data_IF_464206089639
#
_entry.id   IF_464206089639
#
_cell.length_a   1.000
_cell.length_b   1.000
_cell.length_c   1.000
_cell.angle_alpha   90.00
_cell.angle_beta   90.00
_cell.angle_gamma   90.00
#
_symmetry.space_group_name_H-M   'P 1'
#
loop_
_entity.id
_entity.type
_entity.pdbx_description
1 polymer ?
#
# COMPACT_ATOMS: atom_id res chain seq x y z
N UNK A 1 -23.43 33.83 -8.06
CA UNK A 1 -24.38 34.37 -6.48
C UNK A 1 -23.63 34.41 -6.04
N UNK A 2 -23.16 36.13 -5.86
CA UNK A 2 -22.00 36.69 -4.95
C UNK A 2 -21.94 36.10 -3.90
N UNK A 3 -20.01 36.05 -3.91
CA UNK A 3 -19.62 35.30 -2.96
C UNK A 3 -19.67 36.46 -1.13
N UNK A 4 -20.05 37.79 -1.50
CA UNK A 4 -19.91 38.46 -0.61
C UNK A 4 -21.34 38.51 -0.11
N UNK A 5 -22.40 38.21 -0.87
CA UNK A 5 -24.01 38.08 0.20
C UNK A 5 -23.92 36.49 1.20
N UNK A 6 -22.98 35.64 0.56
CA UNK A 6 -22.80 33.97 1.33
C UNK A 6 -21.92 34.77 2.31
N UNK A 7 -21.39 35.75 2.20
CA UNK A 7 -20.54 36.10 3.36
C UNK A 7 -20.82 36.67 4.44
N UNK A 8 -21.62 37.66 3.56
CA UNK A 8 -22.79 38.22 4.82
C UNK A 8 -23.75 37.73 5.73
N UNK A 9 -24.53 36.43 4.89
CA UNK A 9 -24.76 35.71 5.90
C UNK A 9 -24.27 34.45 6.82
N UNK A 10 -23.33 34.23 6.48
CA UNK A 10 -21.86 33.35 7.24
C UNK A 10 -22.04 34.75 8.40
N UNK A 11 -20.93 35.44 8.95
CA UNK A 11 -20.90 36.85 9.29
C UNK A 11 -22.21 36.52 10.19
N UNK A 12 -23.10 36.26 9.83
CA UNK A 12 -24.70 37.17 10.93
C UNK A 12 -24.97 35.65 11.65
N UNK A 13 -24.26 34.38 10.96
CA UNK A 13 -24.62 33.12 11.97
C UNK A 13 -23.80 33.21 12.83
N UNK A 14 -22.26 33.12 12.82
CA UNK A 14 -21.25 33.44 13.47
C UNK A 14 -21.54 34.34 14.63
N UNK A 15 -21.94 35.42 14.30
CA UNK A 15 -22.45 36.42 15.49
C UNK A 15 -23.93 35.80 16.52
N UNK A 16 -24.52 35.76 15.77
CA UNK A 16 -25.69 35.21 16.27
C UNK A 16 -25.52 33.32 17.24
N UNK A 17 -23.95 33.02 16.97
CA UNK A 17 -23.55 31.77 17.82
C UNK A 17 -24.53 30.66 17.48
N UNK A 18 -24.89 30.39 15.92
CA UNK A 18 -25.77 29.51 15.25
C UNK A 18 -25.38 28.82 13.89
N UNK A 19 -24.29 27.59 14.13
CA UNK A 19 -23.89 27.69 12.56
C UNK A 19 -25.02 25.81 12.25
N UNK A 20 -25.66 25.43 13.00
CA UNK A 20 -26.34 24.32 12.70
C UNK A 20 -26.91 24.23 11.66
N UNK A 21 -27.59 25.44 11.39
CA UNK A 21 -28.10 25.88 9.98
C UNK A 21 -27.09 25.70 8.70
N UNK A 22 -25.77 25.78 8.97
CA UNK A 22 -24.56 25.99 8.18
C UNK A 22 -23.93 24.40 7.90
N UNK A 23 -24.19 23.73 9.02
CA UNK A 23 -24.03 21.64 9.48
C UNK A 23 -25.45 21.17 8.28
N UNK A 24 -26.34 21.80 8.56
CA UNK A 24 -27.48 21.43 7.73
C UNK A 24 -27.06 21.57 6.30
N UNK A 25 -26.66 22.99 5.96
CA UNK A 25 -26.86 22.95 4.63
C UNK A 25 -25.45 22.19 3.99
N UNK A 26 -24.55 22.05 5.00
CA UNK A 26 -23.75 21.34 4.12
C UNK A 26 -23.78 19.58 3.24
N UNK A 27 -24.60 19.23 4.83
CA UNK A 27 -24.83 18.09 4.55
C UNK A 27 -25.98 17.64 3.46
N UNK A 28 -26.95 18.86 3.22
CA UNK A 28 -27.68 18.69 2.39
C UNK A 28 -27.37 18.90 0.92
N UNK A 29 -26.20 19.36 0.72
CA UNK A 29 -25.32 19.81 -0.33
C UNK A 29 -25.02 18.92 -0.47
N UNK A 30 -23.96 17.87 0.35
CA UNK A 30 -23.34 16.58 0.30
C UNK A 30 -24.27 15.51 -0.62
N UNK A 31 -26.25 15.54 -0.37
CA UNK A 31 -27.01 14.61 -0.81
C UNK A 31 -27.12 15.36 -2.37
N UNK A 32 -26.98 16.79 -2.73
CA UNK A 32 -27.01 17.02 -4.05
C UNK A 32 -25.69 17.08 -5.21
N UNK A 33 -24.89 16.27 -4.31
CA UNK A 33 -23.35 16.06 -5.19
C UNK A 33 -22.31 17.33 -4.81
N UNK A 34 -22.39 18.26 -3.57
CA UNK A 34 -21.14 18.54 -3.05
C UNK A 34 -21.07 20.01 -3.64
N UNK A 35 -21.09 20.36 -4.44
CA UNK A 35 -20.64 21.30 -5.19
C UNK A 35 -20.15 23.14 -4.78
N UNK A 36 -21.19 23.03 -3.57
CA UNK A 36 -20.73 24.11 -2.71
C UNK A 36 -19.91 24.03 -1.54
N UNK A 37 -19.49 22.57 -1.07
CA UNK A 37 -19.39 22.21 0.59
C UNK A 37 -18.44 23.20 1.05
N UNK A 38 -17.28 23.02 -0.19
CA UNK A 38 -15.39 23.11 0.15
C UNK A 38 -15.72 24.79 -0.13
N UNK A 39 -16.15 25.34 -0.34
CA UNK A 39 -15.81 26.85 -0.76
C UNK A 39 -16.67 27.35 0.81
N UNK A 40 -18.15 26.90 0.87
CA UNK A 40 -18.99 27.47 2.27
C UNK A 40 -18.05 27.00 3.36
N UNK A 41 -17.23 25.67 3.68
CA UNK A 41 -16.41 25.51 4.66
C UNK A 41 -15.30 26.22 4.91
N UNK A 42 -14.84 27.09 4.12
CA UNK A 42 -13.60 27.16 3.58
C UNK A 42 -13.75 28.76 4.49
N UNK A 43 -14.89 29.46 4.21
CA UNK A 43 -15.22 30.74 4.03
C UNK A 43 -15.57 30.56 6.24
N UNK A 44 -16.33 29.92 6.25
CA UNK A 44 -17.19 29.57 7.77
C UNK A 44 -15.49 29.89 8.29
N UNK A 45 -14.17 28.74 8.40
CA UNK A 45 -13.48 28.32 9.19
C UNK A 45 -12.81 29.68 9.24
N UNK A 46 -12.61 30.57 8.17
CA UNK A 46 -11.46 31.51 8.12
C UNK A 46 -12.21 32.92 8.63
N UNK A 47 -13.65 32.94 8.86
CA UNK A 47 -14.25 33.95 9.98
C UNK A 47 -14.62 34.10 11.32
N UNK A 48 -14.16 32.38 11.84
CA UNK A 48 -14.18 31.86 12.92
C UNK A 48 -13.81 32.53 14.00
N UNK A 49 -14.03 33.19 15.37
CA UNK A 49 -13.13 34.05 16.06
C UNK A 49 -12.26 33.42 16.56
N UNK A 50 -10.77 33.66 17.41
CA UNK A 50 -9.86 33.02 18.40
C UNK A 50 -10.48 32.79 19.76
N UNK A 51 -11.83 32.77 19.98
CA UNK A 51 -12.14 32.22 21.16
C UNK A 51 -12.76 30.92 21.41
N UNK A 52 -13.35 30.68 22.71
CA UNK A 52 -14.38 29.16 23.11
C UNK A 52 -15.27 28.90 22.38
N UNK A 53 -15.96 29.92 21.75
CA UNK A 53 -16.98 29.59 21.04
C UNK A 53 -16.59 29.53 19.42
N UNK A 54 -15.25 29.89 19.20
CA UNK A 54 -14.57 29.30 17.60
C UNK A 54 -14.03 28.10 17.87
N UNK A 55 -13.40 27.94 19.13
CA UNK A 55 -12.36 26.57 19.08
C UNK A 55 -13.39 25.38 18.94
N UNK A 56 -14.40 25.27 19.54
CA UNK A 56 -15.95 24.41 19.52
C UNK A 56 -16.21 24.14 18.10
N UNK A 57 -16.45 25.64 17.35
CA UNK A 57 -17.04 25.18 16.00
C UNK A 57 -15.84 24.89 14.92
N UNK A 58 -14.80 25.03 15.03
CA UNK A 58 -13.75 24.28 14.62
C UNK A 58 -13.69 22.84 14.47
N UNK A 59 -13.88 22.04 15.68
CA UNK A 59 -13.83 20.95 16.10
C UNK A 59 -15.32 20.21 15.45
N UNK A 60 -16.71 21.30 15.75
CA UNK A 60 -17.62 20.52 14.82
C UNK A 60 -17.72 20.54 13.41
N UNK A 61 -17.39 22.05 13.00
CA UNK A 61 -16.81 21.61 11.37
C UNK A 61 -15.84 20.86 10.88
N UNK A 62 -14.70 20.11 11.25
CA UNK A 62 -14.19 19.17 11.40
C UNK A 62 -14.90 17.74 11.10
N UNK A 63 -15.41 17.72 11.95
CA UNK A 63 -16.59 16.27 12.57
C UNK A 63 -17.57 16.26 11.35
N UNK A 64 -18.04 17.26 10.90
CA UNK A 64 -18.86 17.45 9.65
C UNK A 64 -18.45 16.76 8.52
N UNK A 65 -17.69 17.60 8.16
CA UNK A 65 -16.79 17.35 7.23
C UNK A 65 -16.42 15.82 6.64
N UNK A 66 -15.61 14.97 7.99
CA UNK A 66 -15.15 14.08 8.29
C UNK A 66 -16.22 12.97 8.03
N UNK A 67 -17.74 13.52 8.67
CA UNK A 67 -18.92 12.27 8.38
C UNK A 67 -18.93 12.61 7.14
N UNK A 68 -18.83 13.95 6.36
CA UNK A 68 -19.76 14.09 4.82
C UNK A 68 -19.04 13.10 3.78
N UNK A 69 -17.74 12.96 4.24
CA UNK A 69 -16.35 12.36 3.46
C UNK A 69 -16.51 10.74 4.07
N UNK A 70 -17.46 10.15 5.09
CA UNK A 70 -17.47 9.12 5.32
C UNK A 70 -19.21 8.46 4.76
N UNK A 71 -19.72 9.40 4.67
CA UNK A 71 -20.92 8.91 4.26
C UNK A 71 -21.61 9.13 2.80
N UNK A 72 -21.17 10.03 2.29
CA UNK A 72 -22.13 10.50 1.05
C UNK A 72 -20.79 10.16 -0.21
N UNK A 73 -21.23 9.88 -1.43
CA UNK A 73 -20.64 9.09 -2.15
C UNK A 73 -20.67 10.49 -3.24
N UNK A 74 -18.79 11.42 -3.01
CA UNK A 74 -18.40 12.71 -3.45
C UNK A 74 -18.02 12.13 -4.71
N UNK A 75 -17.47 13.12 -5.43
CA UNK A 75 -16.67 13.49 -6.33
C UNK A 75 -15.12 13.03 -6.50
N UNK A 76 -14.28 12.74 -6.72
CA UNK A 76 -12.83 12.49 -6.17
C UNK A 76 -12.06 13.65 -6.10
N UNK A 77 -12.73 14.71 -6.81
CA UNK A 77 -11.83 16.38 -7.17
C UNK A 77 -12.73 16.85 -5.33
N UNK A 78 -13.75 16.96 -5.17
CA UNK A 78 -14.70 17.48 -4.27
C UNK A 78 -13.63 17.26 -2.89
N UNK A 79 -13.74 15.43 -3.09
CA UNK A 79 -12.97 14.68 -2.30
C UNK A 79 -11.78 15.02 -1.34
N UNK A 80 -11.06 15.33 -2.41
CA UNK A 80 -9.46 15.92 -2.26
C UNK A 80 -9.73 17.03 -1.38
N UNK A 81 -10.44 18.19 -2.59
CA UNK A 81 -10.65 19.87 -2.11
C UNK A 81 -11.00 20.05 -0.11
N UNK A 82 -11.80 18.70 -0.19
CA UNK A 82 -12.41 18.62 1.43
C UNK A 82 -11.61 18.25 2.01
N UNK A 83 -10.57 16.96 2.17
CA UNK A 83 -9.16 16.41 2.35
C UNK A 83 -8.13 17.84 2.67
N UNK A 84 -8.03 18.81 1.53
CA UNK A 84 -7.42 20.06 2.26
C UNK A 84 -7.55 21.08 2.74
N UNK A 85 -8.82 21.04 3.20
CA UNK A 85 -9.61 22.03 4.00
C UNK A 85 -9.65 21.02 5.51
N UNK A 86 -9.76 19.73 5.76
CA UNK A 86 -9.73 19.06 6.97
C UNK A 86 -7.86 19.40 7.35
N UNK A 87 -7.05 18.96 6.65
CA UNK A 87 -5.40 18.93 6.93
C UNK A 87 -5.44 20.88 7.20
N UNK A 88 -5.79 21.94 6.95
CA UNK A 88 -5.69 23.19 6.48
C UNK A 88 -5.89 23.44 8.38
N UNK A 89 -6.73 22.53 9.12
CA UNK A 89 -7.74 22.55 10.33
C UNK A 89 -7.43 21.59 11.08
N UNK A 90 -6.28 20.81 11.14
CA UNK A 90 -6.11 19.88 11.87
C UNK A 90 -4.97 20.72 13.17
N UNK A 91 -4.42 22.02 12.57
CA UNK A 91 -3.59 22.56 14.17
C UNK A 91 -4.00 23.75 15.17
N UNK A 92 -5.68 23.78 14.33
CA UNK A 92 -6.66 23.98 15.26
C UNK A 92 -7.64 23.89 15.57
N UNK A 93 -7.18 22.07 15.71
CA UNK A 93 -7.87 21.77 16.77
C UNK A 93 -6.99 21.46 18.11
N UNK A 94 -7.53 20.83 19.69
CA UNK A 94 -6.67 20.83 20.25
C UNK A 94 -6.13 19.10 20.32
N UNK A 95 -4.83 19.13 20.87
CA UNK A 95 -4.30 17.61 21.02
C UNK A 95 -5.50 16.49 21.13
N UNK A 96 -6.12 16.63 22.01
CA UNK A 96 -6.85 15.76 22.65
C UNK A 96 -8.19 15.42 21.56
N UNK A 97 -8.56 16.64 21.02
CA UNK A 97 -9.57 16.61 19.80
C UNK A 97 -9.01 16.10 18.71
N UNK A 98 -7.80 15.66 18.43
CA UNK A 98 -6.77 15.30 17.10
C UNK A 98 -7.04 13.97 17.72
N UNK A 99 -6.41 13.20 18.90
CA UNK A 99 -6.26 11.96 19.11
C UNK A 99 -8.23 10.72 19.43
N UNK A 100 -8.67 11.61 19.90
CA UNK A 100 -10.83 11.25 19.78
C UNK A 100 -10.81 10.80 18.52
N UNK A 101 -10.58 11.85 16.84
CA UNK A 101 -10.70 11.98 15.96
C UNK A 101 -9.92 10.37 15.15
N UNK A 102 -8.51 10.39 15.73
CA UNK A 102 -7.80 8.81 15.04
C UNK A 102 -8.70 7.97 15.68
N UNK A 103 -9.25 8.08 16.81
CA UNK A 103 -10.07 6.81 17.42
C UNK A 103 -11.20 6.70 16.79
N UNK A 104 -11.88 7.93 16.48
CA UNK A 104 -13.47 7.64 15.24
C UNK A 104 -12.58 7.13 14.24
N UNK A 105 -11.71 7.26 13.84
CA UNK A 105 -11.18 6.55 12.24
C UNK A 105 -10.67 5.55 12.63
N UNK A 106 -10.05 5.10 13.38
CA UNK A 106 -10.02 3.52 13.85
C UNK A 106 -11.04 2.90 13.94
N UNK A 107 -12.02 2.81 14.57
CA UNK A 107 -13.47 2.29 14.88
C UNK A 107 -14.23 2.44 13.59
N UNK A 108 -14.17 2.84 12.92
CA UNK A 108 -15.00 3.01 11.35
C UNK A 108 -14.42 2.26 10.67
N UNK A 109 -12.91 1.86 10.83
CA UNK A 109 -12.55 0.96 9.63
C UNK A 109 -12.85 -0.16 10.57
N UNK A 110 -13.09 -0.88 11.80
CA UNK A 110 -13.21 -2.06 12.10
C UNK A 110 -14.72 -2.28 12.28
N UNK A 111 -15.48 -1.20 11.91
CA UNK A 111 -16.84 -1.39 11.45
C UNK A 111 -17.11 -1.32 10.05
N UNK A 112 -16.15 -1.51 9.53
CA UNK A 112 -16.08 -2.05 7.83
C UNK A 112 -16.33 -0.47 6.95
N UNK A 113 -16.38 0.50 7.59
CA UNK A 113 -16.46 1.75 6.74
C UNK A 113 -16.07 1.45 5.26
N UNK A 114 -16.53 1.69 4.00
CA UNK A 114 -15.45 1.64 2.67
C UNK A 114 -14.34 2.94 2.49
N UNK A 115 -13.50 2.43 2.26
CA UNK A 115 -11.81 3.49 1.74
C UNK A 115 -12.26 4.30 0.58
N UNK A 116 -13.14 3.84 -0.18
CA UNK A 116 -13.36 4.21 -1.25
C UNK A 116 -13.58 6.01 -1.51
N UNK A 117 -14.26 6.32 0.19
CA UNK A 117 -14.44 8.27 -0.19
C UNK A 117 -13.31 8.83 0.68
N UNK A 118 -11.95 8.19 0.53
CA UNK A 118 -10.86 8.86 0.96
C UNK A 118 -10.85 9.36 2.97
N UNK A 119 -11.95 9.28 3.28
CA UNK A 119 -12.01 9.86 4.55
C UNK A 119 -10.47 9.31 5.77
N UNK A 120 -10.13 8.06 5.52
CA UNK A 120 -8.55 8.30 5.71
C UNK A 120 -7.89 8.87 5.51
N UNK A 121 -7.56 9.52 4.52
CA UNK A 121 -6.69 10.26 4.29
C UNK A 121 -6.11 11.29 5.11
N UNK A 122 -6.66 11.98 5.87
CA UNK A 122 -6.81 12.91 6.80
C UNK A 122 -5.59 11.98 8.05
N UNK A 123 -5.36 10.71 8.27
CA UNK A 123 -4.85 10.02 9.23
C UNK A 123 -3.54 10.82 8.85
N UNK A 124 -2.71 10.87 8.08
CA UNK A 124 -1.04 11.32 8.19
C UNK A 124 -0.45 12.36 9.03
N UNK A 125 -1.65 13.83 8.37
CA UNK A 125 -1.47 14.86 8.94
C UNK A 125 -2.27 14.62 10.56
N UNK A 126 -2.99 14.05 10.85
CA UNK A 126 -3.41 14.15 12.59
C UNK A 126 -2.41 12.99 12.94
N UNK A 127 -1.45 11.90 12.85
CA UNK A 127 -0.82 11.02 13.45
C UNK A 127 0.97 12.30 13.69
N UNK A 128 0.86 12.97 11.82
CA UNK A 128 2.06 13.84 12.28
C UNK A 128 2.40 15.05 13.25
N UNK A 129 0.78 15.68 13.08
CA UNK A 129 0.71 17.00 14.27
C UNK A 129 0.74 16.02 15.54
N UNK A 130 0.22 15.35 15.87
CA UNK A 130 0.46 14.42 17.25
C UNK A 130 1.68 13.86 17.50
N UNK A 131 2.33 13.40 16.78
CA UNK A 131 3.71 12.81 17.33
C UNK A 131 4.82 13.93 18.18
N UNK A 132 4.82 15.07 17.33
CA UNK A 132 5.36 16.26 17.70
C UNK A 132 5.12 16.73 19.12
N UNK A 133 4.17 16.43 19.48
CA UNK A 133 3.90 16.34 21.24
C UNK A 133 4.07 15.60 22.09
N UNK A 134 4.99 16.21 23.35
CA UNK A 134 5.57 15.50 24.50
C UNK A 134 4.21 14.23 25.22
N UNK A 135 3.07 15.19 25.01
CA UNK A 135 1.88 14.24 25.92
C UNK A 135 0.56 14.28 25.30
N UNK A 136 0.07 13.37 25.16
CA UNK A 136 -1.70 13.07 24.97
C UNK A 136 -1.76 12.32 25.88
N UNK A 137 -3.05 13.07 26.11
CA UNK A 137 -4.04 12.32 27.08
C UNK A 137 -5.32 11.21 26.59
N UNK A 138 -4.62 10.09 26.95
CA UNK A 138 -5.70 9.12 25.98
C UNK A 138 -6.01 7.74 26.88
N UNK A 139 -8.14 8.10 27.24
CA UNK A 139 -8.41 7.04 27.79
C UNK A 139 -7.83 7.22 29.26
N UNK A 140 -7.33 8.60 30.07
CA UNK A 140 -6.88 8.27 31.47
C UNK A 140 -5.02 8.46 31.42
N UNK A 141 -4.46 7.25 30.73
CA UNK A 141 -3.37 7.56 30.57
C UNK A 141 -2.89 8.64 29.97
N UNK A 142 -1.17 8.96 30.04
CA UNK A 142 -0.16 9.89 29.04
C UNK A 142 0.17 9.29 28.26
N UNK A 143 0.69 9.45 27.44
CA UNK A 143 1.43 8.61 26.41
C UNK A 143 2.08 10.09 25.59
N UNK A 144 3.81 9.68 25.54
CA UNK A 144 4.51 10.48 24.41
C UNK A 144 3.36 10.63 22.82
N UNK A 145 3.65 11.20 21.96
CA UNK A 145 3.25 11.37 20.71
C UNK A 145 3.52 10.45 19.94
N UNK A 146 4.94 10.15 20.01
CA UNK A 146 5.37 8.45 19.49
C UNK A 146 5.04 7.18 19.64
N UNK A 147 4.51 7.42 20.98
CA UNK A 147 4.06 5.64 21.66
C UNK A 147 2.44 6.07 21.21
N UNK A 148 1.81 7.41 21.09
CA UNK A 148 0.41 7.22 20.26
C UNK A 148 0.40 6.88 18.94
N UNK A 149 1.77 7.07 18.31
CA UNK A 149 1.55 6.90 16.32
C UNK A 149 1.40 5.48 16.68
N UNK A 150 3.09 4.90 17.19
CA UNK A 150 2.65 3.44 17.58
C UNK A 150 1.98 2.29 18.00
N UNK A 151 0.66 2.82 18.73
CA UNK A 151 -0.25 2.22 19.07
C UNK A 151 -1.22 2.30 17.89
N UNK A 152 -1.60 3.45 17.18
CA UNK A 152 -2.12 3.62 15.79
C UNK A 152 -1.62 2.77 15.25
N UNK A 153 -1.06 2.95 14.75
CA UNK A 153 -0.08 1.82 13.52
C UNK A 153 -0.43 0.13 14.20
N UNK A 154 -0.22 -0.27 15.62
CA UNK A 154 -0.48 -1.42 15.90
C UNK A 154 -1.85 -1.73 15.60
N UNK A 155 -2.81 -0.76 15.87
CA UNK A 155 -4.39 -0.52 15.99
C UNK A 155 -4.58 -1.10 14.41
N UNK A 156 -4.14 -0.30 13.26
CA UNK A 156 -4.51 -0.12 12.09
C UNK A 156 -4.36 -1.52 11.67
N UNK A 157 -3.03 -2.64 12.10
CA UNK A 157 -2.09 -3.41 11.29
C UNK A 157 -2.89 -4.74 11.84
N UNK A 158 -3.65 -4.52 13.24
CA UNK A 158 -4.55 -5.71 14.19
C UNK A 158 -5.79 -5.88 13.43
N UNK A 159 -6.35 -4.91 12.55
CA UNK A 159 -7.77 -4.97 12.38
C UNK A 159 -8.05 -6.10 11.00
N UNK A 160 -8.38 -6.51 10.58
CA UNK A 160 -8.93 -7.15 9.67
C UNK A 160 -9.30 -6.03 8.74
N UNK A 161 -8.54 -6.34 7.08
CA UNK A 161 -8.89 -5.33 6.09
C UNK A 161 -9.33 -6.39 5.26
N UNK A 162 -10.29 -5.67 4.42
CA UNK A 162 -10.65 -5.79 3.01
C UNK A 162 -9.53 -6.20 2.02
N UNK A 163 -9.16 -7.49 1.10
CA UNK A 163 -7.80 -7.17 0.08
C UNK A 163 -8.25 -5.57 -0.04
N UNK A 164 -9.38 -5.20 -1.01
CA UNK A 164 -9.30 -4.16 -1.72
C UNK A 164 -8.72 -2.84 -0.91
N UNK A 165 -8.50 -2.69 0.58
CA UNK A 165 -8.21 -2.12 1.45
C UNK A 165 -6.57 -1.53 1.81
N UNK A 166 -5.92 -2.95 0.66
CA UNK A 166 -4.60 -3.32 1.28
C UNK A 166 -3.68 -1.82 0.50
N UNK A 167 -3.99 -1.58 -0.54
CA UNK A 167 -3.05 -0.42 -2.06
C UNK A 167 -3.72 0.53 -1.05
N UNK A 168 -4.94 1.03 -0.26
CA UNK A 168 -4.84 2.31 -0.16
C UNK A 168 -4.76 2.64 1.36
N UNK A 169 -4.90 2.16 1.92
CA UNK A 169 -3.66 1.65 3.66
C UNK A 169 -1.95 1.55 2.85
N UNK A 170 -1.99 1.39 2.44
CA UNK A 170 -0.46 1.33 1.53
C UNK A 170 0.33 3.05 1.26
N UNK A 171 -1.10 3.31 0.92
CA UNK A 171 -0.49 4.89 0.27
C UNK A 171 -0.50 5.50 1.60
N UNK A 172 -1.34 5.19 2.70
CA UNK A 172 -1.88 6.37 3.91
C UNK A 172 -0.41 6.28 4.42
N UNK A 173 -0.18 5.24 4.56
CA UNK A 173 0.89 4.82 5.66
C UNK A 173 2.32 5.03 5.35
N UNK A 174 3.06 4.94 3.66
CA UNK A 174 4.00 6.13 3.19
C UNK A 174 3.52 7.37 3.66
N UNK A 175 2.54 8.12 3.67
CA UNK A 175 2.84 9.72 4.20
C UNK A 175 2.96 9.60 5.72
N UNK A 176 3.30 8.77 6.16
CA UNK A 176 3.38 8.50 7.92
C UNK A 176 5.04 8.03 7.56
N UNK A 177 5.97 8.57 8.99
CA UNK A 177 7.17 8.62 9.26
C UNK A 177 7.14 7.41 10.05
N UNK A 178 7.12 6.03 9.22
CA UNK A 178 7.61 4.82 10.11
C UNK A 178 8.81 4.54 10.47
N UNK A 179 8.80 3.93 11.77
CA UNK A 179 10.14 3.49 12.00
C UNK A 179 10.28 1.63 11.85
N UNK A 180 11.44 1.21 11.91
CA UNK A 180 12.02 -0.32 11.74
C UNK A 180 10.53 -1.40 12.50
N UNK A 181 10.31 -1.54 13.41
CA UNK A 181 9.04 -1.61 14.09
C UNK A 181 7.84 -1.77 13.74
N UNK A 182 7.55 -0.61 13.20
CA UNK A 182 5.98 -0.32 12.73
C UNK A 182 6.14 -0.78 11.30
N UNK A 183 7.57 -0.77 10.30
CA UNK A 183 7.25 -1.40 9.26
C UNK A 183 7.39 -2.84 8.64
N UNK A 184 8.08 -3.73 10.00
CA UNK A 184 8.30 -5.00 10.40
C UNK A 184 6.78 -5.41 10.33
N UNK A 185 5.49 -4.64 11.20
CA UNK A 185 4.24 -5.24 11.14
C UNK A 185 3.46 -4.84 9.71
N UNK A 186 3.70 -3.13 9.27
CA UNK A 186 3.00 -3.23 8.36
C UNK A 186 3.13 -4.33 6.88
N UNK A 187 4.36 -4.49 6.64
CA UNK A 187 4.92 -4.96 5.34
C UNK A 187 4.30 -6.32 5.97
N UNK A 188 4.70 -7.33 6.22
CA UNK A 188 4.40 -8.35 6.85
C UNK A 188 2.78 -8.60 6.36
N UNK A 189 1.96 -7.60 7.26
CA UNK A 189 0.20 -7.72 7.08
C UNK A 189 -0.67 -7.74 5.36
N UNK A 190 0.93 -6.77 5.05
CA UNK A 190 0.49 -6.51 3.10
C UNK A 190 0.31 -7.68 3.11
N UNK A 191 1.83 -8.49 2.72
CA UNK A 191 1.85 -9.67 2.35
C UNK A 191 1.00 -10.65 2.44
N UNK A 192 0.63 -10.85 3.69
CA UNK A 192 -0.65 -11.58 3.46
C UNK A 192 -1.86 -11.85 3.00
N UNK A 193 -1.71 -10.62 2.59
CA UNK A 193 -3.00 -10.22 1.81
C UNK A 193 -3.37 -9.89 0.42
N UNK A 194 -1.40 -10.23 -0.17
CA UNK A 194 -1.65 -9.82 -1.76
C UNK A 194 -2.43 -11.57 -2.38
N UNK A 195 -2.64 -12.77 -1.75
CA UNK A 195 -2.58 -14.02 -2.29
C UNK A 195 -4.48 -13.86 -2.59
N UNK A 196 -4.67 -12.55 -1.79
CA UNK A 196 -6.69 -12.39 -2.18
C UNK A 196 -6.81 -11.14 -2.97
N UNK A 197 -6.02 -10.33 -3.45
CA UNK A 197 -6.23 -9.66 -4.32
C UNK A 197 -6.49 -9.35 -5.41
N UNK A 198 -7.28 -9.21 -6.41
CA UNK A 198 -7.11 -9.45 -7.77
C UNK A 198 -5.71 -9.24 -8.46
N UNK A 199 -5.20 -9.81 -9.67
CA UNK A 199 -4.06 -9.65 -10.29
C UNK A 199 -3.86 -8.18 -10.74
N UNK A 200 -4.64 -7.22 -11.17
CA UNK A 200 -4.59 -6.38 -11.45
C UNK A 200 -4.30 -5.30 -10.46
N UNK A 201 -4.51 -5.52 -9.14
CA UNK A 201 -4.03 -4.65 -7.79
C UNK A 201 -2.89 -4.75 -7.40
N UNK A 202 -2.14 -6.52 -7.31
CA UNK A 202 -0.70 -6.39 -7.06
C UNK A 202 -0.06 -6.03 -7.91
N UNK A 203 0.38 -5.24 -8.93
CA UNK A 203 1.37 -4.34 -9.03
C UNK A 203 1.53 -3.01 -8.42
N UNK A 204 0.33 -2.31 -8.62
CA UNK A 204 0.32 -1.14 -7.59
C UNK A 204 0.37 -1.23 -6.04
N UNK A 205 -0.16 -2.35 -5.38
CA UNK A 205 0.39 -2.53 -3.94
C UNK A 205 1.83 -3.02 -4.01
N UNK A 206 2.50 -3.35 -4.66
CA UNK A 206 3.85 -4.09 -4.38
C UNK A 206 4.36 -2.53 -4.85
N UNK A 207 4.17 -1.93 -5.70
CA UNK A 207 5.06 -0.35 -6.19
C UNK A 207 5.00 0.43 -5.08
N UNK A 208 3.73 0.19 -4.72
CA UNK A 208 3.55 1.34 -3.68
C UNK A 208 4.33 0.89 -1.71
N UNK A 209 4.54 -0.22 -2.10
CA UNK A 209 5.52 -1.01 -0.60
C UNK A 209 7.10 -0.60 -1.00
N UNK A 210 7.59 -0.93 -2.23
CA UNK A 210 8.94 -0.62 -2.68
C UNK A 210 9.09 0.51 -2.45
N UNK A 211 8.25 1.88 -2.70
CA UNK A 211 8.47 3.43 -2.00
C UNK A 211 8.78 3.71 -0.97
N UNK A 212 8.33 2.89 0.31
CA UNK A 212 8.73 2.94 1.52
C UNK A 212 9.15 1.68 2.74
N UNK A 213 9.37 0.80 2.05
CA UNK A 213 10.08 -0.08 2.89
C UNK A 213 11.50 0.08 3.23
N UNK A 214 11.99 -0.09 4.05
CA UNK A 214 13.44 -0.27 4.44
C UNK A 214 13.99 -1.60 4.33
N UNK A 215 15.63 -1.85 4.28
CA UNK A 215 16.27 -2.77 3.76
C UNK A 215 15.59 -4.12 4.07
N UNK A 216 15.53 -4.07 5.49
CA UNK A 216 15.10 -5.06 6.01
C UNK A 216 13.80 -6.15 5.25
N UNK A 217 12.42 -5.29 5.35
CA UNK A 217 11.24 -5.16 4.78
C UNK A 217 11.42 -5.14 3.34
N UNK A 218 12.03 -4.29 2.55
CA UNK A 218 12.31 -4.95 1.14
C UNK A 218 12.61 -5.68 0.76
N UNK A 219 14.01 -6.73 1.50
CA UNK A 219 14.21 -8.05 1.71
C UNK A 219 13.22 -8.93 1.42
N UNK A 220 12.01 -9.31 2.55
CA UNK A 220 11.08 -9.85 2.92
C UNK A 220 9.80 -9.61 2.12
N UNK A 221 9.74 -8.35 1.24
CA UNK A 221 8.69 -7.97 0.17
C UNK A 221 9.44 -8.66 -0.97
N UNK A 222 10.65 -8.77 -1.81
CA UNK A 222 10.85 -9.45 -2.66
C UNK A 222 10.68 -10.77 -2.90
N UNK A 223 10.84 -11.39 -1.49
CA UNK A 223 10.85 -13.03 -1.14
C UNK A 223 9.49 -13.51 -1.46
N UNK A 224 8.33 -12.17 -0.55
CA UNK A 224 7.09 -12.90 -0.54
C UNK A 224 5.97 -12.73 -1.79
N UNK A 225 6.72 -11.81 -2.58
CA UNK A 225 6.37 -11.45 -4.12
C UNK A 225 6.57 -12.85 -4.74
N UNK A 226 8.02 -13.09 -4.99
CA UNK A 226 8.67 -14.14 -5.62
C UNK A 226 7.90 -15.70 -5.34
N UNK A 227 7.72 -16.11 -3.95
CA UNK A 227 7.03 -16.91 -3.64
C UNK A 227 5.55 -16.81 -4.11
N UNK A 228 4.77 -15.83 -3.92
CA UNK A 228 3.70 -15.14 -4.76
C UNK A 228 3.49 -16.03 -5.97
N UNK A 229 3.99 -15.35 -6.87
CA UNK A 229 4.15 -15.32 -8.40
C UNK A 229 4.67 -17.43 -8.94
N UNK A 230 4.95 -17.34 -7.56
CA UNK A 230 5.34 -19.50 -7.91
C UNK A 230 4.12 -19.96 -7.60
N UNK A 231 3.36 -19.89 -6.46
CA UNK A 231 2.47 -20.46 -6.05
C UNK A 231 1.27 -20.06 -7.48
N UNK A 232 0.72 -18.64 -7.72
CA UNK A 232 0.22 -18.55 -9.27
C UNK A 232 0.60 -19.50 -10.43
N UNK A 233 1.91 -19.59 -10.80
CA UNK A 233 2.14 -20.74 -11.61
C UNK A 233 2.07 -21.76 -11.41
N UNK A 234 1.95 -22.55 -10.18
CA UNK A 234 1.49 -23.78 -9.90
C UNK A 234 0.25 -24.16 -9.92
N UNK A 235 -0.78 -22.96 -9.60
CA UNK A 235 -2.18 -23.15 -9.96
C UNK A 235 -2.45 -23.46 -10.96
N UNK A 236 -1.94 -22.64 -12.23
CA UNK A 236 -2.07 -22.76 -13.34
C UNK A 236 -1.39 -23.95 -14.41
N UNK A 237 -0.10 -24.55 -13.50
CA UNK A 237 0.38 -26.15 -14.04
C UNK A 237 -1.06 -26.99 -13.96
N UNK A 238 -1.59 -27.35 -12.52
CA UNK A 238 -2.63 -27.78 -12.05
C UNK A 238 -3.80 -27.59 -12.60
N UNK A 239 -3.96 -26.46 -13.17
CA UNK A 239 -5.61 -26.28 -14.38
C UNK A 239 -5.32 -26.85 -15.73
N UNK A 240 -3.94 -27.10 -15.96
CA UNK A 240 -3.53 -27.90 -17.16
C UNK A 240 -4.42 -27.06 -18.49
N UNK A 241 -4.71 -28.04 -19.55
CA UNK A 241 -5.25 -27.51 -20.62
C UNK A 241 -6.91 -26.92 -20.90
N UNK A 242 -7.05 -26.89 -19.29
CA UNK A 242 -8.60 -25.60 -19.02
C UNK A 242 -8.56 -24.46 -18.21
N UNK A 243 -6.98 -24.06 -18.49
CA UNK A 243 -6.61 -22.90 -18.28
C UNK A 243 -7.03 -22.08 -18.69
N UNK A 244 -8.09 -20.79 -18.57
CA UNK A 244 -8.16 -19.88 -19.57
C UNK A 244 -7.07 -18.89 -19.97
N UNK A 245 -6.75 -19.08 -21.36
CA UNK A 245 -5.40 -18.41 -22.15
C UNK A 245 -5.53 -16.65 -21.45
N UNK A 246 -6.97 -16.55 -21.64
CA UNK A 246 -6.96 -14.56 -20.60
C UNK A 246 -6.37 -14.60 -19.45
N UNK A 247 -6.61 -15.36 -18.28
CA UNK A 247 -6.26 -15.80 -16.94
C UNK A 247 -4.59 -15.80 -16.93
N UNK A 248 -3.90 -16.49 -17.82
CA UNK A 248 -2.68 -16.73 -18.67
C UNK A 248 -2.28 -15.21 -18.22
N UNK A 249 -2.49 -14.76 -19.46
CA UNK A 249 -2.04 -13.40 -20.28
C UNK A 249 -1.82 -12.43 -19.42
N UNK A 250 -3.06 -12.11 -18.27
CA UNK A 250 -3.29 -11.25 -17.34
C UNK A 250 -2.24 -11.85 -15.76
N UNK A 251 -1.61 -13.05 -15.98
CA UNK A 251 -0.68 -13.32 -14.74
C UNK A 251 0.14 -12.98 -15.30
N UNK A 252 1.21 -13.22 -16.49
CA UNK A 252 2.22 -12.63 -17.13
C UNK A 252 2.23 -11.19 -17.52
N UNK A 253 1.02 -10.19 -17.72
CA UNK A 253 0.94 -9.16 -17.75
C UNK A 253 1.57 -8.46 -16.43
N UNK A 254 0.77 -8.94 -15.71
CA UNK A 254 1.26 -8.80 -13.85
C UNK A 254 2.38 -8.85 -13.37
N UNK A 255 2.87 -9.61 -13.91
CA UNK A 255 4.39 -10.75 -13.74
C UNK A 255 5.27 -9.35 -14.91
N UNK A 256 4.77 -8.83 -15.59
CA UNK A 256 5.71 -8.11 -15.81
C UNK A 256 5.86 -6.46 -15.45
N UNK A 257 4.87 -5.83 -15.10
CA UNK A 257 4.17 -5.20 -14.29
C UNK A 257 4.85 -4.85 -13.10
N UNK A 258 5.26 -6.25 -11.94
CA UNK A 258 5.63 -6.44 -10.96
C UNK A 258 7.16 -6.21 -10.73
N UNK A 259 8.02 -6.66 -12.04
CA UNK A 259 9.36 -6.65 -12.73
C UNK A 259 9.59 -5.82 -12.83
N UNK A 260 8.59 -4.71 -13.40
CA UNK A 260 9.36 -3.31 -14.18
C UNK A 260 9.51 -2.39 -12.55
N UNK A 261 8.55 -2.60 -11.72
CA UNK A 261 8.57 -1.77 -10.11
C UNK A 261 9.75 -2.29 -9.46
N UNK A 262 10.13 -3.65 -9.63
CA UNK A 262 11.06 -3.60 -8.86
C UNK A 262 12.79 -3.79 -9.40
N UNK A 263 12.38 -3.95 -10.78
CA UNK A 263 14.08 -2.88 -11.85
C UNK A 263 14.10 -1.53 -11.20
N UNK A 264 12.83 -0.46 -11.16
CA UNK A 264 12.70 0.99 -10.91
C UNK A 264 12.97 0.84 -9.70
N UNK A 265 13.06 0.48 -8.73
CA UNK A 265 13.61 0.46 -7.43
C UNK A 265 14.95 0.02 -7.49
N UNK A 266 15.65 -1.34 -7.50
CA UNK A 266 16.95 -1.29 -7.50
C UNK A 266 17.66 -0.68 -8.60
N UNK A 267 17.54 0.39 -9.59
CA UNK A 267 17.44 1.47 -9.83
C UNK A 267 18.27 2.76 -9.00
N UNK A 268 17.24 2.97 -8.25
CA UNK A 268 17.00 3.44 -7.18
C UNK A 268 18.14 2.95 -5.60
N UNK A 269 17.73 2.26 -5.50
CA UNK A 269 18.62 1.40 -4.37
C UNK A 269 19.02 -0.19 -4.93
N UNK A 270 20.77 0.03 -5.43
CA UNK A 270 21.01 -0.76 -5.85
C UNK A 270 21.52 -2.03 -4.62
N UNK A 271 21.60 -2.37 -3.46
CA UNK A 271 21.24 -3.09 -2.61
C UNK A 271 19.93 -3.91 -2.37
N UNK A 272 19.04 -3.98 -3.65
CA UNK A 272 18.04 -5.20 -3.90
C UNK A 272 18.53 -5.67 -4.58
N UNK A 273 19.53 -5.51 -5.77
CA UNK A 273 20.17 -6.32 -6.69
C UNK A 273 21.15 -7.46 -5.53
N UNK A 274 21.80 -6.74 -5.02
CA UNK A 274 23.11 -7.18 -3.70
C UNK A 274 22.10 -8.34 -3.04
N UNK A 275 21.23 -8.61 -2.56
CA UNK A 275 20.51 -8.88 -1.61
C UNK A 275 19.91 -9.93 -2.56
N UNK A 276 19.00 -9.48 -4.20
CA UNK A 276 18.51 -10.64 -4.89
C UNK A 276 19.56 -11.36 -5.12
N UNK A 277 20.90 -11.27 -5.27
CA UNK A 277 22.11 -12.16 -6.15
C UNK A 277 22.11 -13.02 -4.62
N UNK A 278 22.33 -12.39 -3.15
CA UNK A 278 22.33 -13.36 -2.50
C UNK A 278 21.81 -14.63 -2.15
N UNK A 279 20.46 -14.41 -2.45
CA UNK A 279 18.86 -15.27 -2.52
C UNK A 279 19.09 -16.11 -3.19
N UNK A 280 19.31 -15.62 -4.82
CA UNK A 280 19.69 -16.78 -5.89
C UNK A 280 21.04 -17.92 -5.55
N UNK A 281 21.82 -17.38 -4.71
CA UNK A 281 23.29 -17.55 -4.57
C UNK A 281 22.87 -19.08 -3.58
N UNK A 282 21.82 -18.81 -2.19
CA UNK A 282 21.75 -19.23 -1.04
C UNK A 282 20.59 -20.12 -1.87
N UNK A 283 19.87 -19.85 -2.85
CA UNK A 283 18.81 -21.29 -3.03
C UNK A 283 18.90 -22.16 -4.71
N UNK A 284 20.63 -21.64 -5.02
CA UNK A 284 20.72 -22.46 -6.14
C UNK A 284 20.41 -23.76 -6.70
N UNK A 285 20.20 -24.34 -5.52
CA UNK A 285 20.15 -26.12 -5.80
C UNK A 285 18.79 -26.18 -5.45
N UNK A 286 17.88 -25.27 -5.38
CA UNK A 286 16.44 -25.20 -6.38
C UNK A 286 16.29 -24.77 -7.50
N UNK A 287 16.14 -25.90 -8.56
CA UNK A 287 15.90 -25.58 -10.25
C UNK A 287 14.41 -24.63 -10.29
N UNK A 288 13.70 -24.76 -9.46
CA UNK A 288 11.98 -24.32 -9.71
C UNK A 288 12.57 -23.07 -8.72
N UNK A 289 13.42 -22.43 -8.08
CA UNK A 289 13.59 -21.42 -7.30
C UNK A 289 13.93 -20.46 -8.60
N UNK A 290 14.98 -20.85 -8.77
CA UNK A 290 16.49 -20.30 -9.92
C UNK A 290 15.82 -19.52 -10.99
N UNK A 291 14.77 -20.94 -11.32
CA UNK A 291 14.35 -20.75 -12.97
C UNK A 291 12.90 -21.04 -12.87
N UNK A 292 12.06 -20.54 -11.61
CA UNK A 292 10.83 -20.21 -11.98
C UNK A 292 10.60 -19.22 -13.00
N UNK A 293 9.73 -19.07 -13.26
CA UNK A 293 9.48 -17.43 -14.27
C UNK A 293 9.35 -16.02 -14.14
N UNK A 294 8.82 -16.12 -12.83
CA UNK A 294 8.80 -14.78 -12.16
C UNK A 294 10.71 -14.49 -12.25
N UNK A 295 10.98 -15.41 -11.14
CA UNK A 295 12.36 -15.39 -10.66
C UNK A 295 13.40 -14.95 -11.47
N UNK A 296 13.30 -15.96 -12.50
CA UNK A 296 14.40 -15.80 -13.71
C UNK A 296 14.16 -14.89 -14.31
N UNK A 297 13.17 -14.52 -14.74
CA UNK A 297 12.72 -12.91 -15.37
C UNK A 297 13.28 -11.79 -14.78
N UNK A 298 12.71 -11.59 -12.95
CA UNK A 298 13.46 -10.56 -13.20
C UNK A 298 15.27 -10.32 -12.94
N UNK A 299 15.50 -11.91 -12.76
CA UNK A 299 17.12 -12.00 -12.51
C UNK A 299 17.86 -11.41 -13.83
N UNK A 300 17.09 -12.12 -15.27
CA UNK A 300 17.34 -11.34 -16.57
C UNK A 300 17.34 -9.84 -16.96
N UNK A 301 15.90 -9.27 -16.10
CA UNK A 301 15.46 -7.83 -16.45
C UNK A 301 16.56 -7.17 -15.25
N UNK A 302 16.96 -7.48 -13.87
CA UNK A 302 18.36 -6.97 -13.57
C UNK A 302 19.45 -6.87 -14.19
N UNK A 303 19.93 -8.31 -15.07
CA UNK A 303 20.86 -8.31 -15.15
C UNK A 303 21.40 -7.31 -16.62
N UNK A 304 20.14 -6.81 -17.11
CA UNK A 304 20.47 -5.28 -17.89
C UNK A 304 20.87 -3.82 -17.41
N UNK A 305 21.41 -4.15 -16.28
CA UNK A 305 22.09 -3.09 -15.58
C UNK A 305 23.86 -3.68 -15.72
N UNK A 306 24.25 -2.80 -16.27
CA UNK A 306 25.85 -2.93 -16.71
C UNK A 306 26.73 -3.60 -15.79
N UNK A 307 26.55 -3.20 -14.53
CA UNK A 307 27.13 -3.49 -13.09
C UNK A 307 27.33 -4.19 -12.74
N UNK A 308 25.86 -4.98 -12.67
CA UNK A 308 25.27 -6.54 -12.60
C UNK A 308 25.30 -8.03 -13.20
N UNK A 309 25.37 -7.11 -14.58
CA UNK A 309 25.09 -8.46 -15.80
C UNK A 309 26.15 -9.81 -15.25
N UNK A 310 27.50 -9.38 -15.28
CA UNK A 310 28.06 -10.39 -14.74
C UNK A 310 27.78 -11.28 -13.52
N UNK A 311 27.51 -10.54 -12.58
CA UNK A 311 27.25 -10.93 -11.45
C UNK A 311 26.09 -11.88 -11.60
N UNK A 312 24.83 -11.78 -12.01
CA UNK A 312 23.55 -12.42 -12.06
C UNK A 312 23.98 -13.20 -13.24
N UNK A 313 24.29 -12.99 -14.13
CA UNK A 313 24.57 -14.24 -15.14
C UNK A 313 25.87 -15.69 -14.75
N UNK A 314 26.49 -14.93 -13.74
CA UNK A 314 27.60 -16.63 -13.51
C UNK A 314 26.59 -16.78 -12.26
N UNK A 315 26.17 -16.36 -11.41
CA UNK A 315 24.86 -17.29 -10.32
C UNK A 315 23.72 -18.27 -11.24
N UNK A 316 23.31 -18.25 -12.05
CA UNK A 316 22.78 -18.18 -13.19
C UNK A 316 23.35 -19.44 -14.18
N UNK A 317 24.60 -19.31 -14.60
CA UNK A 317 25.09 -20.56 -14.97
C UNK A 317 25.79 -21.19 -14.21
N UNK A 318 25.56 -20.90 -13.19
CA UNK A 318 26.48 -21.91 -11.95
C UNK A 318 25.24 -23.18 -11.66
N UNK A 319 23.80 -22.17 -11.39
CA UNK A 319 23.24 -22.80 -10.75
C UNK A 319 22.51 -23.83 -12.27
N UNK A 320 22.79 -23.60 -13.45
CA UNK A 320 21.80 -24.25 -14.99
C UNK A 320 23.43 -25.47 -14.72
N UNK A 321 24.72 -24.92 -14.77
CA UNK A 321 25.26 -26.41 -15.19
C UNK A 321 25.32 -27.51 -13.65
N UNK A 322 24.92 -26.84 -12.50
CA UNK A 322 24.90 -27.35 -10.98
C UNK A 322 23.42 -28.91 -11.71
N UNK A 323 22.37 -28.01 -11.94
CA UNK A 323 21.56 -28.73 -12.22
C UNK A 323 21.62 -29.89 -13.66
N UNK A 324 22.53 -29.49 -14.65
CA UNK A 324 22.43 -30.24 -15.91
C UNK A 324 23.59 -31.23 -15.53
N UNK A 325 24.46 -30.83 -14.61
CA UNK A 325 25.17 -32.39 -14.26
C UNK A 325 24.74 -33.82 -13.09
N UNK A 326 23.54 -32.82 -12.04
CA UNK A 326 22.63 -33.78 -11.84
C UNK A 326 21.63 -34.59 -12.19
N UNK A 327 21.20 -34.15 -13.25
CA UNK A 327 20.50 -34.58 -14.11
C UNK A 327 20.99 -35.80 -15.22
N UNK A 328 22.24 -35.55 -15.43
CA UNK A 328 23.40 -36.07 -15.93
C UNK A 328 23.39 -37.79 -15.33
N UNK A 329 23.70 -37.35 -13.93
CA UNK A 329 24.29 -38.44 -13.02
C UNK A 329 22.88 -39.25 -12.77
N UNK A 330 21.69 -38.12 -12.34
CA UNK A 330 20.50 -39.20 -12.28
C UNK A 330 20.77 -40.20 -13.32
N UNK A 331 20.64 -39.58 -14.63
CA UNK A 331 20.60 -40.62 -15.71
C UNK A 331 21.44 -41.78 -16.05
N UNK A 332 22.60 -41.77 -15.31
CA UNK A 332 23.59 -42.26 -15.08
C UNK A 332 23.71 -43.97 -14.34
N UNK A 333 23.34 -43.26 -12.90
CA UNK A 333 23.89 -44.41 -11.79
C UNK A 333 22.13 -44.76 -11.20
N UNK A 334 22.09 -45.62 -10.87
CA UNK A 334 20.81 -46.43 -10.81
C UNK A 334 20.18 -46.27 -9.30
N UNK A 335 21.67 -45.94 -8.31
CA UNK A 335 21.54 -46.08 -6.92
C UNK A 335 21.24 -44.25 -6.35
N UNK A 336 21.22 -43.24 -7.14
CA UNK A 336 20.65 -42.03 -7.30
C UNK A 336 19.47 -42.30 -7.72
N UNK A 337 18.84 -42.93 -8.86
CA UNK A 337 17.57 -42.80 -8.84
C UNK A 337 16.46 -43.30 -7.78
N UNK A 338 16.95 -44.20 -6.90
CA UNK A 338 16.19 -44.45 -6.06
C UNK A 338 16.37 -43.52 -4.46
N UNK A 339 17.45 -43.35 -4.39
CA UNK A 339 18.03 -42.23 -3.27
C UNK A 339 17.04 -40.48 -3.01
N UNK A 340 17.27 -40.26 -4.75
CA UNK A 340 16.53 -38.54 -4.69
C UNK A 340 15.17 -38.85 -5.54
N UNK A 341 14.99 -37.48 -5.88
CA UNK A 341 13.62 -37.52 -6.52
C UNK A 341 14.03 -36.99 -8.03
N UNK A 342 12.96 -37.01 -9.00
CA UNK A 342 13.73 -36.94 -10.54
C UNK A 342 13.89 -35.25 -10.40
N UNK A 343 14.99 -35.25 -11.00
CA UNK A 343 15.20 -33.61 -10.91
C UNK A 343 14.64 -33.14 -12.46
N UNK A 344 14.43 -31.82 -11.62
CA UNK A 344 13.29 -30.89 -12.76
C UNK A 344 14.45 -31.03 -13.99
N UNK A 345 13.30 -30.83 -14.83
CA UNK A 345 13.89 -30.22 -16.54
C UNK A 345 14.51 -28.79 -16.70
N UNK A 346 15.67 -27.94 -15.92
CA UNK A 346 15.72 -26.72 -16.40
C UNK A 346 15.98 -26.32 -17.78
N UNK A 347 16.05 -27.37 -18.92
CA UNK A 347 15.91 -26.95 -20.01
C UNK A 347 13.71 -26.54 -20.44
N UNK A 348 13.37 -27.01 -19.84
CA UNK A 348 11.67 -27.23 -19.86
C UNK A 348 11.42 -25.79 -19.34
N UNK A 349 11.86 -25.58 -17.81
CA UNK A 349 11.74 -24.53 -17.40
C UNK A 349 12.01 -23.09 -18.22
N UNK A 350 12.96 -23.14 -18.52
CA UNK A 350 13.57 -22.00 -19.38
C UNK A 350 12.98 -22.26 -20.62
N UNK A 351 12.50 -22.97 -21.71
CA UNK A 351 11.78 -22.68 -22.45
C UNK A 351 9.71 -22.34 -22.36
N UNK A 352 9.85 -23.23 -21.25
CA UNK A 352 8.21 -22.13 -20.79
C UNK A 352 8.52 -21.18 -21.02
N UNK A 353 9.47 -20.12 -20.12
CA UNK A 353 9.86 -18.87 -19.95
C UNK A 353 10.15 -18.35 -21.16
N UNK A 354 10.51 -18.71 -22.36
CA UNK A 354 11.04 -17.96 -23.74
C UNK A 354 9.43 -17.95 -24.31
N UNK A 355 8.60 -19.24 -23.99
CA UNK A 355 7.57 -19.40 -24.73
C UNK A 355 6.22 -18.36 -24.26
N UNK A 356 6.40 -17.56 -22.76
CA UNK A 356 5.50 -16.39 -22.47
C UNK A 356 5.81 -15.25 -22.86
N UNK A 357 6.19 -14.90 -24.13
CA UNK A 357 7.00 -13.89 -24.29
C UNK A 357 6.35 -12.62 -24.80
N UNK A 358 5.26 -12.69 -24.94
CA UNK A 358 4.51 -11.80 -25.49
C UNK A 358 4.43 -10.41 -25.09
N UNK A 359 5.31 -9.86 -24.12
CA UNK A 359 4.81 -8.66 -23.01
C UNK A 359 6.29 -8.09 -22.62
N UNK A 360 7.44 -8.81 -23.04
CA UNK A 360 8.55 -8.18 -22.36
C UNK A 360 9.63 -7.16 -22.97
N UNK A 361 9.21 -6.95 -24.42
CA UNK A 361 9.67 -6.81 -25.32
C UNK A 361 9.16 -4.99 -25.90
N UNK A 362 9.25 -3.85 -25.21
CA UNK A 362 9.36 -2.63 -26.55
C UNK A 362 10.11 -3.30 -28.02
#
# INVERSE_FOLDING_TARGET
MDNEAILGKIRKYISNKNLKSVHNYLLNDAVKGGSNITAIAKSVIQELPDDDFGREQHKEMFNTILSILKKYDLSPAICSSLIGVLNSEVNNLSINTRAAVVYDLLDSLKDGTSLERRWLEILPDLLTSISQCDTVAVRGDKLSGGQFKKLVVDNLCSCPWEPKWATPIARILSEIPLDASELELAIPKMMRILPSLELAEVPALVYQLLLFSNQECTEFLIESVIKFFREKDLEMEELGASSDERKKENLEQTEATVVLHIVFAARQNPTIINFFVKMLKARQMKAEFVFGQFTLTLALALAKTRHFTEQVLDVLKSAASFHVQRQAKYREYMWIREMIPVPKDIKQLIVNMIQHRYVWLP
#
